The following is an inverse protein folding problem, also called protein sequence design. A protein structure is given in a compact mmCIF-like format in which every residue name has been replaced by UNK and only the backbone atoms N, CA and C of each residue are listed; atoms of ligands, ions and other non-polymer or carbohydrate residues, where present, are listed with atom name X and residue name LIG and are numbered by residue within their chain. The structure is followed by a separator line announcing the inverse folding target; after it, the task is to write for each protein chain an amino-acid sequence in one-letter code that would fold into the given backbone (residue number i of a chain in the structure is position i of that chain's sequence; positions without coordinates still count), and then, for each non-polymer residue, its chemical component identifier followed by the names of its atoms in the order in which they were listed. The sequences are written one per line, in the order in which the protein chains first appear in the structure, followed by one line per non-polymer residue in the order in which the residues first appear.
data_IF_242120583759
#
_entry.id   IF_242120583759
#
_cell.length_a   1.000
_cell.length_b   1.000
_cell.length_c   1.000
_cell.angle_alpha   90.00
_cell.angle_beta   90.00
_cell.angle_gamma   90.00
#
_symmetry.space_group_name_H-M   'P 1'
#
loop_
_entity.id
_entity.type
_entity.pdbx_description
1 polymer ?
#
# COMPACT_ATOMS: atom_id res chain seq x y z
N UNK A 1 14.02 -9.99 -8.33
CA UNK A 1 12.99 -9.93 -7.98
C UNK A 1 12.90 -8.12 -8.56
N UNK A 2 11.71 -8.31 -9.52
CA UNK A 2 11.11 -7.14 -10.24
C UNK A 2 10.62 -6.27 -9.85
N UNK A 3 10.21 -5.21 -10.47
CA UNK A 3 9.35 -4.57 -9.57
C UNK A 3 7.39 -5.25 -10.00
N UNK A 4 7.55 -5.58 -11.01
CA UNK A 4 6.09 -6.27 -11.57
C UNK A 4 5.76 -7.33 -10.30
N UNK A 5 6.82 -7.84 -9.53
CA UNK A 5 5.99 -9.02 -8.41
C UNK A 5 6.08 -8.08 -7.17
N UNK A 6 6.49 -7.10 -7.06
CA UNK A 6 5.62 -6.14 -6.50
C UNK A 6 4.52 -6.11 -6.52
N UNK A 7 4.24 -5.38 -7.57
CA UNK A 7 3.00 -4.64 -8.55
C UNK A 7 1.62 -5.91 -7.94
N UNK A 8 2.25 -7.38 -8.15
CA UNK A 8 1.35 -8.42 -8.47
C UNK A 8 0.52 -8.67 -7.29
N UNK A 9 1.77 -8.49 -6.09
CA UNK A 9 1.62 -9.36 -4.48
C UNK A 9 0.60 -7.79 -4.26
N UNK A 10 0.54 -6.01 -4.66
CA UNK A 10 -0.44 -5.25 -4.29
C UNK A 10 -1.56 -5.73 -4.67
N UNK A 11 -1.87 -6.51 -6.22
CA UNK A 11 -3.10 -6.91 -6.51
C UNK A 11 -3.81 -7.66 -5.20
N UNK A 12 -3.03 -8.29 -4.42
CA UNK A 12 -3.40 -9.72 -3.50
C UNK A 12 -4.58 -8.29 -2.53
N UNK A 13 -3.87 -6.96 -2.41
CA UNK A 13 -4.55 -6.32 -1.50
C UNK A 13 -5.97 -5.33 -1.91
N UNK A 14 -7.31 -6.23 -1.61
CA UNK A 14 -8.66 -6.02 -1.73
C UNK A 14 -9.11 -5.13 -0.57
N UNK A 15 -9.84 -3.97 -1.24
CA UNK A 15 -10.34 -3.55 -0.09
C UNK A 15 -11.69 -3.98 -0.25
N UNK A 16 -12.03 -4.19 1.43
CA UNK A 16 -13.44 -4.93 1.76
C UNK A 16 -14.49 -4.04 1.58
N UNK A 17 -14.61 -2.80 1.30
CA UNK A 17 -15.39 -2.25 1.17
C UNK A 17 -15.89 -2.26 -0.31
N UNK A 18 -15.46 -2.05 -1.38
CA UNK A 18 -15.37 -2.51 -3.03
C UNK A 18 -15.44 -3.69 -2.98
N UNK A 19 -15.02 -4.64 -2.81
CA UNK A 19 -14.39 -6.00 -2.97
C UNK A 19 -13.27 -6.05 -4.48
N UNK A 20 -12.95 -4.64 -4.69
CA UNK A 20 -11.83 -4.35 -5.46
C UNK A 20 -10.06 -4.28 -5.32
N UNK A 21 -9.46 -4.62 -6.23
CA UNK A 21 -7.83 -4.53 -5.35
C UNK A 21 -7.33 -3.02 -5.72
N UNK A 22 -6.36 -2.68 -4.50
CA UNK A 22 -5.99 -1.08 -4.33
C UNK A 22 -5.09 -0.84 -5.58
N UNK A 23 -4.43 -1.73 -6.59
CA UNK A 23 -3.65 -1.70 -7.73
C UNK A 23 -4.74 -0.96 -8.96
N UNK A 24 -6.05 -2.00 -9.19
CA UNK A 24 -6.78 -1.79 -10.18
C UNK A 24 -7.60 -0.51 -10.16
N UNK A 25 -7.93 -0.55 -8.11
CA UNK A 25 -8.54 1.11 -8.47
C UNK A 25 -8.06 2.46 -8.26
N UNK A 26 -6.21 1.81 -9.08
CA UNK A 26 -5.46 3.23 -9.05
C UNK A 26 -5.28 3.62 -7.52
N UNK A 27 -5.40 3.26 -6.46
CA UNK A 27 -5.25 3.65 -5.34
C UNK A 27 -3.26 3.81 -4.86
N UNK A 28 -2.86 3.21 -5.34
CA UNK A 28 -1.16 2.55 -5.54
C UNK A 28 -0.98 4.25 -6.46
N UNK A 29 0.26 5.40 -5.35
CA UNK A 29 0.83 6.10 -6.24
C UNK A 29 2.03 6.39 -6.98
N UNK A 30 2.73 5.56 -6.16
CA UNK A 30 3.91 5.36 -6.15
C UNK A 30 4.42 4.08 -5.65
N UNK A 31 5.06 3.32 -6.30
CA UNK A 31 6.00 2.30 -5.73
C UNK A 31 7.48 2.35 -6.44
N UNK A 32 8.54 2.80 -5.48
CA UNK A 32 9.31 3.14 -5.70
C UNK A 32 10.86 2.27 -4.68
N UNK A 33 11.96 1.75 -5.09
CA UNK A 33 13.10 1.45 -4.43
C UNK A 33 13.86 2.70 -3.64
N UNK A 34 13.71 3.25 -2.66
CA UNK A 34 14.27 4.00 -1.97
C UNK A 34 15.88 3.87 -1.54
N UNK A 35 15.89 2.73 -1.50
CA UNK A 35 17.19 2.12 -1.02
C UNK A 35 16.94 0.86 -1.49
N UNK A 36 18.90 0.20 -1.29
CA UNK A 36 18.77 -1.16 -1.31
C UNK A 36 17.88 -2.04 -0.39
N UNK A 37 16.80 -2.96 -1.12
CA UNK A 37 15.96 -3.69 -0.65
C UNK A 37 15.25 -2.96 0.45
N UNK A 38 14.84 -1.44 0.10
CA UNK A 38 13.90 -0.74 0.77
C UNK A 38 12.63 -0.33 -0.45
N UNK A 39 11.32 -0.49 -0.31
CA UNK A 39 10.36 -0.02 -1.19
C UNK A 39 9.83 0.98 -0.55
N UNK A 40 9.21 2.00 -1.10
CA UNK A 40 8.25 3.31 -0.89
C UNK A 40 7.24 3.00 -1.34
N UNK A 41 5.80 2.92 -0.90
CA UNK A 41 4.89 2.73 -1.40
C UNK A 41 3.93 3.69 -0.68
N UNK A 42 3.08 4.69 -1.71
CA UNK A 42 2.51 5.87 -1.71
C UNK A 42 0.71 5.35 -1.81
N UNK A 43 0.04 5.20 -0.87
CA UNK A 43 -1.56 4.79 -1.21
C UNK A 43 -2.20 5.75 -0.95
N UNK A 44 -3.13 6.42 -2.09
CA UNK A 44 -4.23 6.98 -2.07
C UNK A 44 -5.44 6.22 -1.71
N UNK A 45 -6.23 6.83 -0.56
CA UNK A 45 -7.47 6.15 -0.44
C UNK A 45 -8.70 6.78 -1.49
N UNK A 46 -9.75 6.53 -1.41
CA UNK A 46 -10.80 7.09 -1.73
C UNK A 46 -11.67 7.56 -1.31
N UNK A 47 -11.35 7.55 0.21
CA UNK A 47 -12.32 8.03 1.21
C UNK A 47 -11.26 8.69 2.44
N UNK A 48 -10.86 9.95 2.96
CA UNK A 48 -9.73 10.35 3.49
C UNK A 48 -10.65 9.77 5.42
N UNK A 49 -11.89 9.60 5.62
CA UNK A 49 -12.23 9.08 6.90
C UNK A 49 -12.44 7.05 6.63
N UNK A 50 -11.93 6.70 5.76
CA UNK A 50 -11.87 5.36 5.90
C UNK A 50 -11.30 4.73 7.16
N UNK A 51 -11.75 3.72 7.72
CA UNK A 51 -10.98 2.66 8.87
C UNK A 51 -10.21 1.85 8.25
N UNK A 52 -10.67 1.33 6.66
CA UNK A 52 -9.90 0.69 5.91
C UNK A 52 -8.44 0.88 5.75
N UNK A 53 -8.00 2.47 5.76
CA UNK A 53 -6.65 2.90 5.09
C UNK A 53 -5.25 2.77 6.35
N UNK A 54 -6.13 2.21 7.43
CA UNK A 54 -4.89 1.26 8.25
C UNK A 54 -4.65 -0.02 8.03
N UNK A 55 -6.05 -0.53 7.68
CA UNK A 55 -5.77 -2.12 7.10
C UNK A 55 -4.95 -2.08 6.10
N UNK A 56 -5.59 -1.18 4.56
CA UNK A 56 -4.56 -1.41 3.45
C UNK A 56 -2.99 -0.80 4.01
N UNK A 57 -2.74 -0.20 4.84
CA UNK A 57 -1.19 0.20 5.06
C UNK A 57 -0.69 -1.42 6.04
N UNK A 58 -1.18 -1.69 6.38
CA UNK A 58 -0.58 -2.85 7.08
C UNK A 58 -0.57 -4.20 6.43
N UNK A 59 -1.89 -4.80 5.47
CA UNK A 59 -1.56 -5.47 4.65
C UNK A 59 -0.45 -5.10 3.48
N UNK A 60 -0.55 -4.12 3.31
CA UNK A 60 0.71 -3.92 2.08
C UNK A 60 1.66 -3.98 2.59
N UNK A 61 2.00 -3.18 3.85
CA UNK A 61 3.49 -3.59 4.55
C UNK A 61 3.50 -5.14 5.01
N UNK A 62 2.91 -5.90 5.09
CA UNK A 62 3.23 -7.20 5.33
C UNK A 62 3.09 -8.03 3.97
N UNK A 63 2.21 -7.62 2.46
CA UNK A 63 2.67 -8.35 1.81
C UNK A 63 4.52 -8.23 0.76
N UNK A 64 4.87 -6.87 0.92
CA UNK A 64 5.96 -6.36 0.56
C UNK A 64 7.14 -6.79 1.73
N UNK A 65 7.11 -7.04 2.71
CA UNK A 65 7.88 -7.30 3.72
C UNK A 65 7.62 -9.07 3.37
N UNK A 66 6.67 -10.09 3.29
CA UNK A 66 7.04 -11.25 2.65
C UNK A 66 7.82 -11.58 1.32
N UNK A 67 8.01 -10.06 0.60
CA UNK A 67 8.99 -10.46 -0.48
C UNK A 67 10.31 -10.64 -0.52
N UNK A 68 10.92 -10.23 1.08
CA UNK A 68 11.96 -9.80 1.70
C UNK A 68 12.74 -8.52 1.30
N UNK A 69 11.53 -7.91 1.47
CA UNK A 69 11.90 -6.04 1.11
C UNK A 69 11.02 -5.23 2.37
N UNK A 70 12.07 -4.54 2.83
CA UNK A 70 10.95 -3.14 3.61
C UNK A 70 10.18 -2.61 3.26
N UNK A 71 9.04 -2.05 3.61
CA UNK A 71 8.06 -1.54 2.69
C UNK A 71 8.30 -0.02 3.92
N UNK A 72 8.55 1.05 3.70
CA UNK A 72 8.06 2.45 3.78
C UNK A 72 6.50 2.46 3.22
N UNK A 73 5.71 2.53 3.60
CA UNK A 73 4.39 2.82 3.80
C UNK A 73 3.09 3.89 4.13
N UNK A 74 3.18 5.21 3.07
CA UNK A 74 2.29 6.41 3.03
C UNK A 74 0.85 6.65 2.50
N UNK A 75 -0.07 6.92 3.54
CA UNK A 75 -1.09 7.10 3.32
C UNK A 75 -1.36 8.91 2.68
N UNK A 76 -1.57 8.87 1.57
CA UNK A 76 -1.63 10.40 1.17
C UNK A 76 -3.37 10.77 1.43
N UNK A 77 -3.39 12.09 1.97
CA UNK A 77 -4.60 12.66 2.29
C UNK A 77 -5.62 11.82 3.26
N UNK A 78 -4.89 11.25 3.89
CA UNK A 78 -5.75 10.50 4.58
C UNK A 78 -6.05 10.96 5.98
N UNK A 79 -6.81 11.43 6.78
CA UNK A 79 -6.70 12.21 7.95
C UNK A 79 -6.58 11.84 9.15
N UNK A 80 -6.80 10.77 9.71
CA UNK A 80 -6.74 9.80 10.67
C UNK A 80 -5.55 9.38 10.73
N UNK A 81 -4.80 10.62 11.05
CA UNK A 81 -2.91 11.31 11.16
C UNK A 81 -2.42 9.62 11.96
N UNK A 82 -1.45 9.35 11.33
CA UNK A 82 -0.67 8.83 12.08
C UNK A 82 -0.23 9.42 13.48
N UNK A 83 -0.76 8.85 14.69
CA UNK A 83 -0.28 9.85 16.00
C UNK A 83 1.17 10.11 16.26
N UNK A 84 1.27 11.14 16.12
CA UNK A 84 2.75 11.68 16.48
C UNK A 84 3.46 10.35 17.92
#
# INVERSE_FOLDING_TARGET
MDMEDVLKVLKEVIDPHTGMDIVGMNMVREVKEIEQGRLRVVIKPTSPFCPVGSYLLQAVKEKVEGLGYKADVELEGYLFGVEP
#
